data_IF_993767969136
#
_entry.id   IF_993767969136
#
_cell.length_a   1.000
_cell.length_b   1.000
_cell.length_c   1.000
_cell.angle_alpha   90.00
_cell.angle_beta   90.00
_cell.angle_gamma   90.00
#
_symmetry.space_group_name_H-M   'P 1'
#
loop_
_entity.id
_entity.type
_entity.pdbx_description
1 polymer ?
#
# COMPACT_ATOMS: atom_id res chain seq x y z
N UNK A 1 32.96 -8.54 -10.86
CA UNK A 1 31.30 -7.28 -10.46
C UNK A 1 30.61 -8.11 -9.58
N UNK A 2 30.24 -7.44 -8.66
CA UNK A 2 29.88 -7.80 -7.08
C UNK A 2 28.17 -7.64 -7.30
N UNK A 3 27.22 -8.24 -7.47
CA UNK A 3 26.17 -8.59 -7.33
C UNK A 3 25.61 -8.02 -5.83
N UNK A 4 25.66 -6.57 -5.55
CA UNK A 4 24.65 -6.18 -4.06
C UNK A 4 23.32 -6.66 -4.46
N UNK A 5 22.96 -7.61 -3.43
CA UNK A 5 21.73 -7.83 -3.28
C UNK A 5 21.36 -7.38 -2.16
N UNK A 6 20.85 -5.87 -2.70
CA UNK A 6 20.39 -4.99 -1.69
C UNK A 6 18.93 -5.92 -0.51
N UNK A 7 19.28 -5.82 0.89
CA UNK A 7 18.34 -6.63 1.31
C UNK A 7 16.80 -6.55 0.70
N UNK A 8 16.25 -7.62 0.75
CA UNK A 8 14.65 -7.43 0.07
C UNK A 8 14.19 -7.44 1.61
N UNK A 9 13.33 -6.11 1.75
CA UNK A 9 13.26 -5.89 2.99
C UNK A 9 11.74 -6.51 2.56
N UNK A 10 11.07 -7.56 2.76
CA UNK A 10 9.46 -8.05 2.52
C UNK A 10 8.74 -7.49 2.70
N UNK A 11 7.98 -6.49 3.10
CA UNK A 11 6.74 -6.44 3.16
C UNK A 11 5.86 -7.66 4.50
N UNK A 12 5.82 -6.95 5.99
CA UNK A 12 4.99 -7.75 6.52
C UNK A 12 3.76 -7.12 6.78
N UNK A 13 3.02 -7.78 5.50
CA UNK A 13 1.25 -7.94 5.59
C UNK A 13 0.85 -8.78 6.92
N UNK A 14 -0.14 -8.46 7.74
CA UNK A 14 -1.17 -9.46 8.28
C UNK A 14 -1.56 -10.43 7.33
N UNK A 15 -0.75 -11.72 7.95
CA UNK A 15 -1.59 -12.74 7.45
C UNK A 15 -2.74 -13.54 7.61
N UNK A 16 -3.17 -13.28 8.60
CA UNK A 16 -4.95 -13.38 9.09
C UNK A 16 -5.36 -12.37 8.07
N UNK A 17 -6.70 -12.85 7.54
CA UNK A 17 -7.76 -12.04 6.70
C UNK A 17 -8.33 -11.01 7.18
N UNK A 18 -8.94 -11.02 8.72
CA UNK A 18 -9.46 -9.67 9.35
C UNK A 18 -8.82 -8.80 9.45
N UNK A 19 -7.44 -8.91 9.94
CA UNK A 19 -6.59 -8.05 10.09
C UNK A 19 -6.35 -6.99 8.79
N UNK A 20 -6.54 -7.65 7.76
CA UNK A 20 -6.13 -7.30 6.41
C UNK A 20 -7.47 -6.54 6.09
N UNK A 21 -8.82 -7.42 5.90
CA UNK A 21 -10.33 -6.91 6.03
C UNK A 21 -10.22 -5.21 6.57
N UNK A 22 -9.94 -5.44 7.71
CA UNK A 22 -9.96 -3.79 8.71
C UNK A 22 -8.80 -3.05 8.45
N UNK A 23 -7.72 -3.50 8.05
CA UNK A 23 -6.78 -2.10 7.45
C UNK A 23 -7.36 -1.76 5.96
N UNK A 24 -8.07 -2.65 4.94
CA UNK A 24 -8.73 -2.28 4.08
C UNK A 24 -9.72 -1.34 4.14
N UNK A 25 -10.80 -1.62 5.25
CA UNK A 25 -11.95 -1.14 5.50
C UNK A 25 -11.38 0.79 6.01
N UNK A 26 -10.34 1.12 6.85
CA UNK A 26 -9.93 2.35 7.23
C UNK A 26 -9.39 2.93 6.16
N UNK A 27 -8.30 2.25 5.45
CA UNK A 27 -8.30 3.21 4.47
C UNK A 27 -9.13 3.36 3.23
N UNK A 28 -10.07 2.71 3.00
CA UNK A 28 -11.00 3.25 2.20
C UNK A 28 -11.92 4.18 2.41
N UNK A 29 -11.96 4.47 3.82
CA UNK A 29 -12.82 5.80 4.46
C UNK A 29 -12.48 6.81 4.11
N UNK A 30 -11.15 7.30 4.50
CA UNK A 30 -10.68 8.36 3.90
C UNK A 30 -11.09 8.67 2.28
N UNK A 31 -10.87 7.71 1.58
CA UNK A 31 -10.77 7.84 -0.14
C UNK A 31 -12.69 7.94 -0.60
N UNK A 32 -12.95 7.49 0.21
CA UNK A 32 -14.35 7.25 -0.10
C UNK A 32 -15.06 9.10 -0.58
N UNK A 33 -14.86 10.04 0.79
CA UNK A 33 -14.95 11.18 0.29
C UNK A 33 -14.13 11.94 -0.84
N UNK A 34 -13.06 11.93 -1.18
CA UNK A 34 -11.83 12.07 -2.35
C UNK A 34 -12.86 11.51 -3.36
N UNK A 35 -13.66 10.49 -3.90
CA UNK A 35 -14.29 10.25 -4.78
C UNK A 35 -15.72 10.74 -5.37
N UNK A 36 -16.52 10.59 -3.90
CA UNK A 36 -17.94 11.21 -3.86
C UNK A 36 -18.01 12.91 -4.28
N UNK A 37 -17.01 13.56 -3.15
CA UNK A 37 -16.71 15.31 -3.45
C UNK A 37 -16.66 15.58 -4.82
N UNK A 38 -15.52 14.90 -5.65
CA UNK A 38 -15.11 15.20 -6.64
C UNK A 38 -16.08 14.71 -8.07
N UNK A 39 -17.02 13.68 -7.89
CA UNK A 39 -18.33 13.30 -8.52
C UNK A 39 -19.35 14.17 -8.36
N UNK A 40 -19.40 14.49 -6.92
CA UNK A 40 -20.51 16.13 -6.43
C UNK A 40 -20.19 17.30 -7.44
N UNK A 41 -19.08 17.63 -7.24
CA UNK A 41 -18.57 19.42 -8.00
C UNK A 41 -18.52 19.19 -9.35
N UNK A 42 -18.69 17.55 -10.11
CA UNK A 42 -18.22 17.59 -11.34
C UNK A 42 -20.12 17.82 -11.64
N UNK A 43 -20.72 16.97 -11.03
CA UNK A 43 -22.23 17.04 -11.51
C UNK A 43 -23.11 18.56 -10.67
N UNK A 44 -22.55 19.21 -10.09
CA UNK A 44 -23.50 20.57 -9.49
C UNK A 44 -22.58 21.69 -10.00
N UNK A 45 -22.12 21.93 -10.30
CA UNK A 45 -21.43 22.89 -11.05
C UNK A 45 -21.50 23.31 -11.90
N UNK A 46 -22.08 22.07 -13.08
CA UNK A 46 -22.62 22.40 -14.57
C UNK A 46 -21.64 23.06 -15.49
N UNK A 47 -22.08 23.49 -16.24
CA UNK A 47 -21.74 24.11 -17.29
C UNK A 47 -21.39 25.91 -16.94
N UNK A 48 -21.30 26.05 -15.56
CA UNK A 48 -20.51 27.88 -15.17
C UNK A 48 -19.47 27.71 -14.66
N UNK A 49 -18.84 26.26 -14.27
CA UNK A 49 -17.58 25.77 -13.56
C UNK A 49 -16.65 26.22 -14.78
N UNK A 50 -15.57 27.04 -14.39
CA UNK A 50 -14.32 27.27 -15.29
C UNK A 50 -13.73 25.75 -16.03
N UNK A 51 -13.68 25.97 -17.22
CA UNK A 51 -12.90 24.94 -17.96
C UNK A 51 -11.54 23.86 -16.87
N UNK A 52 -10.55 25.15 -16.63
CA UNK A 52 -9.59 24.84 -15.59
C UNK A 52 -10.12 24.05 -14.11
N UNK A 53 -11.16 24.21 -13.64
CA UNK A 53 -11.35 23.88 -12.61
C UNK A 53 -11.65 22.35 -13.12
N UNK A 54 -12.54 22.42 -13.66
CA UNK A 54 -13.29 21.40 -14.63
C UNK A 54 -12.22 19.68 -14.70
N UNK A 55 -11.10 20.60 -15.54
CA UNK A 55 -9.77 19.52 -15.77
C UNK A 55 -9.16 18.84 -14.74
N UNK A 56 -9.22 20.08 -13.75
CA UNK A 56 -8.26 20.04 -11.98
C UNK A 56 -8.98 19.15 -11.42
N UNK A 57 -10.31 19.14 -11.06
CA UNK A 57 -11.23 18.09 -10.63
C UNK A 57 -11.44 16.79 -10.97
N UNK A 58 -10.91 16.16 -12.37
CA UNK A 58 -10.84 15.26 -13.13
C UNK A 58 -9.69 14.97 -12.85
N UNK A 59 -8.40 15.73 -12.84
CA UNK A 59 -6.73 15.09 -12.48
C UNK A 59 -7.04 14.51 -10.64
N UNK A 60 -7.84 15.02 -9.71
CA UNK A 60 -7.76 15.06 -8.52
C UNK A 60 -8.32 13.23 -8.54
N UNK A 61 -9.96 13.79 -9.13
CA UNK A 61 -10.70 12.22 -8.78
C UNK A 61 -9.63 11.11 -9.81
N UNK A 62 -8.85 11.09 -10.35
CA UNK A 62 -8.01 9.82 -11.15
C UNK A 62 -7.21 9.95 -9.96
N UNK A 63 -6.26 10.85 -9.26
CA UNK A 63 -5.65 10.33 -7.71
C UNK A 63 -6.81 9.80 -6.71
N UNK A 64 -7.64 9.91 -6.51
CA UNK A 64 -8.17 9.39 -5.56
C UNK A 64 -8.26 7.95 -6.14
N UNK A 65 -8.83 7.39 -7.46
CA UNK A 65 -8.71 6.43 -7.70
C UNK A 65 -7.56 5.59 -7.39
N UNK A 66 -6.40 6.24 -7.86
CA UNK A 66 -5.10 5.33 -8.06
C UNK A 66 -4.73 4.82 -6.36
N UNK A 67 -5.08 6.12 -5.11
CA UNK A 67 -5.30 5.90 -3.92
C UNK A 67 -5.98 4.36 -4.02
N UNK A 68 -7.78 4.17 -4.12
CA UNK A 68 -8.17 3.43 -3.78
C UNK A 68 -7.65 1.63 -4.58
N UNK A 69 -7.07 1.89 -5.59
CA UNK A 69 -6.06 1.01 -6.70
C UNK A 69 -4.84 0.31 -5.56
N UNK A 70 -3.86 1.32 -5.26
CA UNK A 70 -3.12 0.73 -4.52
C UNK A 70 -3.42 0.17 -2.87
N UNK A 71 -4.65 1.17 -2.25
CA UNK A 71 -5.40 0.32 -1.38
C UNK A 71 -5.62 -1.34 -1.58
N UNK A 72 -5.95 -1.32 -2.88
CA UNK A 72 -7.00 -2.68 -3.05
C UNK A 72 -5.93 -3.76 -3.47
N UNK A 73 -5.11 -3.33 -3.74
CA UNK A 73 -3.71 -4.52 -4.70
C UNK A 73 -3.00 -4.85 -3.09
N UNK A 74 -2.65 -3.67 -2.50
CA UNK A 74 -1.44 -3.53 -1.42
C UNK A 74 -2.04 -4.62 -0.22
N UNK A 75 -3.23 -4.23 0.10
CA UNK A 75 -3.92 -4.94 0.88
C UNK A 75 -4.70 -5.91 0.83
N UNK A 76 -5.20 -6.58 -0.15
CA UNK A 76 -6.06 -7.28 -0.50
C UNK A 76 -4.76 -9.13 -0.14
N UNK A 77 -5.94 -10.16 -0.49
CA UNK A 77 -5.48 -11.80 -0.55
C UNK A 77 -4.26 -12.20 -1.81
N UNK A 78 -4.62 -11.30 -2.63
CA UNK A 78 -4.18 -11.60 -3.64
C UNK A 78 -2.06 -11.42 -3.76
N UNK A 79 -1.66 -12.11 -4.65
CA UNK A 79 -0.45 -11.55 -4.92
C UNK A 79 -0.67 -9.82 -5.99
N UNK A 80 0.64 -9.47 -5.51
CA UNK A 80 0.81 -8.17 -5.99
C UNK A 80 1.96 -7.64 -6.76
N UNK A 81 2.47 -7.27 -7.43
CA UNK A 81 3.94 -6.93 -8.12
C UNK A 81 4.32 -5.87 -7.15
N UNK A 82 3.32 -5.42 -6.39
CA UNK A 82 3.83 -3.76 -5.66
C UNK A 82 4.31 -4.51 -4.19
N UNK A 83 4.29 -5.64 -3.84
CA UNK A 83 4.28 -6.00 -2.30
C UNK A 83 5.70 -6.43 -2.85
N UNK A 84 6.26 -6.90 -4.14
CA UNK A 84 7.56 -7.09 -4.19
C UNK A 84 8.69 -5.92 -4.66
N UNK A 85 8.02 -4.64 -4.17
CA UNK A 85 8.71 -3.47 -4.08
C UNK A 85 9.22 -3.70 -2.42
N UNK A 86 10.65 -2.86 -2.81
CA UNK A 86 11.38 -2.17 -1.70
C UNK A 86 10.69 -1.46 -0.81
N UNK A 87 10.09 -1.19 0.50
CA UNK A 87 9.18 -0.21 1.53
C UNK A 87 9.87 1.12 0.86
N UNK A 88 11.07 1.75 0.50
CA UNK A 88 10.99 3.07 0.22
C UNK A 88 10.31 3.05 -1.55
N UNK A 89 10.29 2.77 -2.22
CA UNK A 89 9.53 2.14 -3.36
C UNK A 89 8.43 2.40 -3.49
N UNK A 90 7.75 1.40 -2.46
CA UNK A 90 6.75 1.15 -2.24
C UNK A 90 5.77 2.42 -1.76
N UNK A 91 6.41 3.02 -0.79
CA UNK A 91 5.98 4.60 0.24
C UNK A 91 5.78 5.52 -0.82
N UNK A 92 6.71 5.53 -1.90
CA UNK A 92 6.63 6.46 -2.61
C UNK A 92 5.65 6.51 -3.94
N UNK A 93 5.09 5.09 -4.08
CA UNK A 93 3.76 4.66 -5.27
C UNK A 93 2.47 5.28 -4.21
N UNK A 94 2.41 4.83 -2.98
CA UNK A 94 1.46 5.67 -2.16
C UNK A 94 1.73 7.29 -2.09
N UNK A 95 2.53 7.88 -1.91
CA UNK A 95 2.64 9.21 -1.94
C UNK A 95 2.22 10.05 -3.04
N UNK A 96 2.52 9.94 -4.09
CA UNK A 96 2.36 9.72 -5.58
C UNK A 96 0.96 10.85 -5.47
N UNK A 97 -0.30 10.15 -5.35
CA UNK A 97 -1.24 10.24 -5.19
C UNK A 97 -1.93 11.07 -4.60
N UNK A 98 -1.37 11.13 -3.17
CA UNK A 98 -1.48 12.16 -1.86
C UNK A 98 -1.14 13.12 -2.37
N UNK A 99 0.20 13.38 -2.84
CA UNK A 99 0.99 14.80 -3.11
C UNK A 99 0.24 15.39 -4.56
N UNK A 100 -0.53 14.44 -5.45
CA UNK A 100 -1.59 15.36 -6.50
C UNK A 100 -2.31 15.91 -6.11
N UNK A 101 -3.16 15.33 -4.66
CA UNK A 101 -3.85 15.99 -4.12
C UNK A 101 -4.03 17.45 -3.10
N UNK A 102 -2.62 17.43 -2.60
CA UNK A 102 -2.63 18.21 -1.46
C UNK A 102 -1.68 19.80 -2.80
N UNK A 103 -1.28 18.55 -3.88
CA UNK A 103 -0.91 20.47 -4.94
C UNK A 103 -2.04 20.80 -5.37
N UNK A 104 -3.26 20.04 -5.95
CA UNK A 104 -4.35 20.60 -6.79
C UNK A 104 -5.38 21.33 -6.06
N UNK A 105 -5.51 20.55 -4.88
CA UNK A 105 -6.83 21.22 -3.71
C UNK A 105 -6.89 22.85 -3.33
N UNK A 106 -5.46 23.34 -2.54
CA UNK A 106 -5.63 24.58 -2.34
C UNK A 106 -6.18 25.48 -3.71
N UNK A 107 -5.68 25.39 -5.10
CA UNK A 107 -5.82 25.85 -6.56
C UNK A 107 -7.01 25.87 -7.29
N UNK A 108 -7.16 24.41 -6.58
CA UNK A 108 -9.02 24.39 -7.15
C UNK A 108 -9.69 25.33 -6.09
N UNK A 109 -9.44 25.11 -4.91
CA UNK A 109 -10.14 26.53 -4.52
C UNK A 109 -10.57 27.08 -4.61
N UNK A 110 -9.12 28.29 -5.07
CA UNK A 110 -8.79 29.36 -5.59
C UNK A 110 -10.04 29.97 -6.51
N UNK A 111 -9.99 28.72 -7.32
CA UNK A 111 -10.75 28.53 -8.87
C UNK A 111 -12.08 28.97 -8.63
N UNK A 112 -12.76 27.73 -7.56
CA UNK A 112 -14.31 28.03 -7.14
C UNK A 112 -14.70 29.35 -6.18
N UNK A 113 -13.89 29.53 -5.38
CA UNK A 113 -13.88 30.79 -4.77
C UNK A 113 -14.15 31.86 -6.28
N UNK A 114 -12.99 31.95 -7.09
CA UNK A 114 -13.06 33.17 -7.88
C UNK A 114 -14.44 33.08 -9.05
N UNK A 115 -14.77 31.65 -9.22
CA UNK A 115 -16.14 31.18 -9.95
C UNK A 115 -17.78 31.12 -8.68
N UNK A 116 -17.41 31.83 -7.69
CA UNK A 116 -18.39 32.06 -7.11
C UNK A 116 -18.94 30.58 -6.47
N UNK A 117 -18.31 29.60 -6.46
CA UNK A 117 -18.83 28.27 -6.40
C UNK A 117 -18.80 27.90 -4.81
N UNK A 118 -19.17 27.99 -4.04
CA UNK A 118 -18.88 28.17 -2.50
C UNK A 118 -18.89 26.72 -1.82
N UNK A 119 -20.00 25.31 -2.32
CA UNK A 119 -19.85 24.27 -1.26
C UNK A 119 -18.19 23.54 -2.90
N UNK A 120 -18.22 23.91 -3.73
CA UNK A 120 -17.09 23.49 -4.46
C UNK A 120 -15.98 23.85 -3.33
N UNK A 121 -15.86 25.24 -3.53
CA UNK A 121 -15.07 25.49 -2.62
C UNK A 121 -14.34 24.55 -0.95
N UNK A 122 -15.49 24.64 -0.44
CA UNK A 122 -15.71 23.45 1.02
C UNK A 122 -15.47 22.47 0.76
N UNK A 123 -15.61 21.74 -0.39
CA UNK A 123 -15.71 20.13 -0.85
C UNK A 123 -14.46 19.44 -1.45
N UNK A 124 -13.39 20.32 -1.73
CA UNK A 124 -11.97 20.43 -2.30
C UNK A 124 -10.80 21.25 -0.46
N UNK A 125 -11.58 21.09 0.16
CA UNK A 125 -11.20 21.58 1.53
C UNK A 125 -11.31 20.08 1.79
N UNK A 126 -12.49 19.39 2.31
CA UNK A 126 -12.70 17.84 2.67
C UNK A 126 -12.00 16.88 2.17
N UNK A 127 -11.65 17.06 0.48
CA UNK A 127 -10.51 16.14 0.02
C UNK A 127 -9.63 16.37 0.58
N UNK A 128 -8.88 17.60 0.38
CA UNK A 128 -7.62 17.54 1.40
C UNK A 128 -7.04 16.85 2.08
N UNK A 129 -8.19 17.09 3.05
CA UNK A 129 -8.38 16.75 4.25
C UNK A 129 -7.98 14.71 4.29
N UNK A 130 -8.78 14.14 3.39
CA UNK A 130 -9.28 12.84 3.56
C UNK A 130 -8.35 12.61 2.50
N UNK A 131 -7.19 13.00 1.56
CA UNK A 131 -6.50 12.62 1.01
C UNK A 131 -5.37 12.36 2.15
N UNK A 132 -5.00 13.08 2.85
CA UNK A 132 -4.11 13.87 4.11
C UNK A 132 -4.32 12.17 4.79
N UNK A 133 -5.64 12.09 5.73
CA UNK A 133 -5.90 10.82 6.14
C UNK A 133 -5.26 9.64 5.72
N UNK A 134 -5.86 9.58 4.48
CA UNK A 134 -5.36 8.33 4.10
C UNK A 134 -3.90 8.28 3.97
N UNK A 135 -3.14 8.99 3.43
CA UNK A 135 -1.55 8.78 3.88
C UNK A 135 -0.88 9.14 4.98
N UNK A 136 -1.74 9.47 5.82
CA UNK A 136 -1.03 9.55 7.60
C UNK A 136 -1.43 7.90 7.73
N UNK A 137 -2.84 7.31 7.78
CA UNK A 137 -2.35 6.10 8.03
C UNK A 137 -1.47 5.07 7.24
N UNK A 138 -1.65 5.54 5.95
CA UNK A 138 -0.82 4.20 4.93
C UNK A 138 0.54 4.00 5.59
N UNK A 139 1.07 5.19 6.52
CA UNK A 139 2.67 5.51 6.63
C UNK A 139 2.48 5.22 7.92
N UNK A 140 1.66 5.21 8.60
CA UNK A 140 1.27 4.53 10.57
C UNK A 140 1.50 3.06 10.12
N UNK A 141 1.27 2.39 8.87
CA UNK A 141 1.29 0.92 8.84
C UNK A 141 2.26 0.71 8.44
N UNK A 142 3.31 1.23 7.29
CA UNK A 142 4.85 1.36 7.08
C UNK A 142 5.62 1.44 8.18
N UNK A 143 5.22 2.08 8.81
CA UNK A 143 6.16 2.08 10.80
C UNK A 143 5.61 1.15 11.17
N UNK A 144 4.73 0.51 11.30
CA UNK A 144 4.57 -1.26 11.81
C UNK A 144 5.29 -2.15 11.01
N UNK A 145 5.04 -2.35 10.00
CA UNK A 145 5.52 -2.98 9.25
C UNK A 145 7.09 -3.07 9.82
N UNK A 146 7.67 -1.97 9.83
CA UNK A 146 8.65 -1.94 9.64
C UNK A 146 9.64 -2.60 11.23
N UNK A 147 8.76 -1.81 12.54
CA UNK A 147 9.17 -2.25 13.30
C UNK A 147 9.23 -4.17 14.08
N UNK A 148 8.57 -4.19 13.45
CA UNK A 148 8.18 -5.69 13.58
C UNK A 148 9.21 -6.60 14.29
N UNK A 149 9.15 -7.51 15.12
CA UNK A 149 10.43 -8.21 15.13
C UNK A 149 10.93 -9.31 14.21
N UNK A 150 12.36 -9.25 14.29
CA UNK A 150 13.15 -10.26 12.99
C UNK A 150 12.24 -11.82 13.15
N UNK A 151 12.00 -12.13 12.68
CA UNK A 151 11.84 -13.84 13.18
C UNK A 151 13.46 -14.03 13.60
N UNK A 152 13.32 -14.92 14.39
CA UNK A 152 14.06 -15.36 15.27
C UNK A 152 14.79 -16.58 14.32
N UNK A 153 15.93 -16.53 13.61
CA UNK A 153 16.61 -17.90 12.88
C UNK A 153 16.18 -19.13 13.55
N UNK A 154 15.39 -19.83 13.48
CA UNK A 154 15.10 -20.95 14.37
C UNK A 154 16.18 -22.10 13.29
N UNK A 155 18.05 -21.83 13.95
CA UNK A 155 18.70 -22.89 13.68
C UNK A 155 18.14 -24.24 12.63
N UNK A 156 18.15 -24.73 11.50
CA UNK A 156 18.08 -25.82 11.26
C UNK A 156 18.73 -26.69 12.35
N UNK A 157 17.84 -27.71 13.02
CA UNK A 157 18.58 -28.87 14.07
C UNK A 157 19.33 -29.41 13.04
N UNK A 158 20.83 -29.39 13.61
CA UNK A 158 21.90 -30.10 12.80
C UNK A 158 21.12 -31.80 12.79
N UNK A 159 20.73 -32.68 12.12
CA UNK A 159 20.12 -33.54 11.32
C UNK A 159 21.76 -34.56 11.68
N UNK A 160 21.72 -35.07 12.95
CA UNK A 160 22.39 -36.30 13.41
C UNK A 160 22.41 -37.41 12.19
N UNK A 161 23.22 -37.68 11.48
CA UNK A 161 23.72 -38.23 10.36
C UNK A 161 23.85 -39.43 11.28
N UNK A 162 23.14 -40.76 11.15
CA UNK A 162 24.09 -41.89 12.14
C UNK A 162 24.45 -42.52 11.06
N UNK A 163 25.77 -43.02 11.74
CA UNK A 163 27.05 -43.76 11.42
C UNK A 163 26.38 -44.73 11.50
N UNK A 164 26.42 -45.97 9.46
CA UNK A 164 26.45 -47.35 9.49
C UNK A 164 27.70 -47.76 9.42
N UNK A 165 28.49 -48.22 10.52
CA UNK A 165 29.74 -49.34 10.57
C UNK A 165 29.31 -50.53 10.34
N UNK A 166 29.81 -50.97 8.85
CA UNK A 166 30.08 -52.08 8.34
C UNK A 166 31.06 -53.10 9.10
N UNK A 167 30.40 -54.18 9.95
CA UNK A 167 31.28 -55.09 10.31
C UNK A 167 31.13 -56.67 9.72
N UNK A 168 31.11 -56.78 8.42
CA UNK A 168 32.16 -57.99 8.29
C UNK A 168 31.65 -59.82 8.80
N UNK A 169 31.34 -60.37 8.15
CA UNK A 169 31.39 -61.65 8.12
C UNK A 169 32.68 -62.56 8.03
N UNK A 170 33.14 -63.40 8.66
CA UNK A 170 33.43 -64.86 7.56
C UNK A 170 32.69 -65.53 7.75
N UNK A 171 32.59 -66.76 6.92
CA UNK A 171 31.80 -67.77 7.06
C UNK A 171 33.45 -68.87 6.46
N UNK A 172 32.94 -70.23 7.15
CA UNK A 172 33.77 -71.54 6.40
C UNK A 172 34.96 -72.08 7.81
N UNK A 173 34.65 -73.06 8.32
CA UNK A 173 34.40 -74.45 8.06
C UNK A 173 35.43 -75.48 9.04
N UNK A 174 35.05 -76.64 8.90
CA UNK A 174 35.65 -77.90 9.32
C UNK A 174 35.22 -77.76 11.30
N UNK A 175 34.87 -79.07 11.77
CA UNK A 175 34.87 -80.61 10.95
C UNK A 175 35.59 -81.44 11.95
N UNK A 176 35.24 -82.28 12.56
CA UNK A 176 35.23 -83.70 13.17
C UNK A 176 34.88 -82.67 14.93
#
# INVERSE_FOLDING_TARGET
MSKSRSPKIRLRLPTDTEALRTLRHDLRTPINPVLGYCELILEESGEAAPPALVAGIRELHAAGRQMLQLTNEVFSEQPSALRELSLPALRREFRVPAEVAARLCPELERQAIAAALPVAAQDLRRISIAAGRWLERVEEWMGEAEEAPKPKLQNPKKSQVPSSKTTRTPGAGAGS
#
